data_IF_630006870957
#
_entry.id   IF_630006870957
#
_cell.length_a   1.000
_cell.length_b   1.000
_cell.length_c   1.000
_cell.angle_alpha   90.00
_cell.angle_beta   90.00
_cell.angle_gamma   90.00
#
_symmetry.space_group_name_H-M   'P 1'
#
loop_
_entity.id
_entity.type
_entity.pdbx_description
1 polymer ?
#
# COMPACT_ATOMS: atom_id res chain seq x y z
N UNK A 1 -27.94 52.16 36.59
CA UNK A 1 -28.60 50.44 37.42
C UNK A 1 -28.76 49.38 36.24
N UNK A 2 -27.71 48.84 35.89
CA UNK A 2 -26.71 47.91 35.90
C UNK A 2 -26.98 46.75 36.96
N UNK A 3 -26.97 45.52 36.03
CA UNK A 3 -26.95 44.36 36.62
C UNK A 3 -26.52 43.47 35.54
N UNK A 4 -25.35 43.36 35.74
CA UNK A 4 -24.08 41.79 35.18
C UNK A 4 -25.01 40.46 35.45
N UNK A 5 -24.74 40.08 34.13
CA UNK A 5 -24.79 38.25 34.28
C UNK A 5 -23.57 37.79 34.22
N UNK A 6 -23.14 36.97 35.21
CA UNK A 6 -22.06 36.08 34.71
C UNK A 6 -22.62 34.48 34.73
N UNK A 7 -22.42 34.32 33.27
CA UNK A 7 -22.49 32.76 33.44
C UNK A 7 -21.45 32.31 33.49
N UNK A 8 -21.50 31.11 34.45
CA UNK A 8 -20.32 30.25 35.02
C UNK A 8 -21.12 29.02 34.08
N UNK A 9 -20.09 28.21 32.66
CA UNK A 9 -20.42 26.88 32.30
C UNK A 9 -19.72 26.33 33.02
N UNK A 10 -20.07 25.20 33.89
CA UNK A 10 -19.84 24.14 34.37
C UNK A 10 -20.36 22.78 33.54
N UNK A 11 -19.02 22.30 32.77
CA UNK A 11 -18.89 21.13 32.50
C UNK A 11 -19.08 19.83 33.15
N UNK A 12 -20.04 19.52 33.38
CA UNK A 12 -20.19 17.97 33.33
C UNK A 12 -19.65 16.85 32.93
N UNK A 13 -18.63 16.31 33.19
CA UNK A 13 -17.89 15.45 32.77
C UNK A 13 -18.63 13.84 33.16
N UNK A 14 -19.91 13.29 32.71
CA UNK A 14 -20.10 12.01 32.95
C UNK A 14 -19.47 10.85 32.33
N UNK A 15 -18.73 10.38 33.74
CA UNK A 15 -18.17 8.86 33.99
C UNK A 15 -18.99 8.02 33.47
N UNK A 16 -19.22 7.35 32.55
CA UNK A 16 -19.82 5.88 32.12
C UNK A 16 -18.44 5.01 32.98
N UNK A 17 -18.42 4.01 33.99
CA UNK A 17 -17.98 3.38 34.06
C UNK A 17 -18.65 1.64 33.90
N UNK A 18 -18.01 1.01 33.01
CA UNK A 18 -18.08 -0.30 32.32
C UNK A 18 -16.53 -0.92 32.35
N UNK A 19 -16.21 -1.86 33.26
CA UNK A 19 -15.23 -2.66 33.21
C UNK A 19 -14.20 -2.35 33.33
N UNK A 20 -13.64 -2.13 34.39
CA UNK A 20 -12.49 -2.22 35.07
C UNK A 20 -10.54 -1.11 34.35
N UNK A 21 -11.16 -0.52 33.40
CA UNK A 21 -9.90 -0.01 32.56
C UNK A 21 -10.31 1.97 32.25
N UNK A 22 -9.33 2.35 32.90
CA UNK A 22 -9.53 4.21 32.52
C UNK A 22 -9.29 3.83 30.98
N UNK A 23 -9.92 4.34 30.08
CA UNK A 23 -9.28 4.56 28.81
C UNK A 23 -9.04 6.73 28.78
N UNK A 24 -8.08 7.13 28.77
CA UNK A 24 -7.85 8.38 28.02
C UNK A 24 -8.09 8.62 26.51
N UNK A 25 -9.11 8.79 26.39
CA UNK A 25 -9.40 9.06 24.75
C UNK A 25 -8.22 10.59 24.96
N UNK A 26 -7.05 10.87 23.86
CA UNK A 26 -6.91 12.31 23.96
C UNK A 26 -7.09 12.08 22.10
N UNK A 27 -8.35 12.77 21.37
CA UNK A 27 -8.84 13.19 20.48
C UNK A 27 -7.66 13.79 19.69
N UNK A 28 -6.86 13.26 18.93
CA UNK A 28 -5.74 14.26 17.88
C UNK A 28 -6.35 13.60 16.55
N UNK A 29 -6.92 14.37 15.50
CA UNK A 29 -7.71 14.24 14.50
C UNK A 29 -6.34 14.69 13.34
N UNK A 30 -5.60 13.74 12.69
CA UNK A 30 -4.39 13.83 11.22
C UNK A 30 -4.25 12.58 10.47
N UNK A 31 -4.15 13.39 9.21
CA UNK A 31 -4.40 12.92 7.87
C UNK A 31 -3.24 12.10 7.31
N UNK A 32 -2.35 11.94 6.07
CA UNK A 32 -1.52 11.80 5.52
C UNK A 32 -1.70 11.34 3.64
N UNK A 33 -0.83 11.79 3.20
CA UNK A 33 -0.86 11.45 1.86
C UNK A 33 -0.64 10.28 1.22
N UNK A 34 -1.27 9.64 0.58
CA UNK A 34 -1.27 8.42 -0.91
C UNK A 34 -1.13 9.29 -1.93
N UNK A 35 -0.26 9.24 -2.74
CA UNK A 35 -0.12 9.38 -3.97
C UNK A 35 -0.03 8.48 -4.47
N UNK A 36 -1.00 8.14 -5.41
CA UNK A 36 -1.06 7.15 -6.63
C UNK A 36 -0.71 7.79 -8.01
N UNK A 37 0.65 7.81 -8.26
CA UNK A 37 1.14 7.79 -9.52
C UNK A 37 0.94 6.68 -10.67
N UNK A 38 -0.31 6.78 -10.94
CA UNK A 38 -0.84 5.86 -12.26
C UNK A 38 0.28 4.84 -13.05
N UNK A 39 0.22 3.63 -12.11
CA UNK A 39 0.28 2.28 -12.84
C UNK A 39 -0.86 1.27 -12.00
N UNK A 40 -1.55 0.71 -13.09
CA UNK A 40 -1.99 -0.28 -12.24
C UNK A 40 -1.38 -1.87 -12.36
N UNK A 41 -0.49 -1.74 -11.35
CA UNK A 41 0.25 -3.09 -11.12
C UNK A 41 -0.96 -3.71 -10.34
N UNK A 42 -1.03 -4.71 -10.47
CA UNK A 42 -2.10 -6.08 -10.12
C UNK A 42 -2.18 -5.91 -8.72
N UNK A 43 -2.80 -5.51 -8.40
CA UNK A 43 -3.17 -5.21 -6.77
C UNK A 43 -2.43 -6.53 -5.98
N UNK A 44 -1.50 -5.78 -5.52
CA UNK A 44 -0.58 -7.45 -4.28
C UNK A 44 -1.84 -6.85 -3.45
N UNK A 45 -2.55 -8.31 -3.18
CA UNK A 45 -3.58 -8.83 -2.27
C UNK A 45 -2.61 -8.68 -0.52
N UNK A 46 -3.51 -7.36 -0.29
CA UNK A 46 -3.11 -6.96 0.56
C UNK A 46 -2.96 -5.58 1.29
N UNK A 47 -3.37 -4.80 1.60
CA UNK A 47 -3.25 -3.40 1.93
C UNK A 47 -2.56 -3.53 3.45
N UNK A 48 -1.37 -4.38 3.35
CA UNK A 48 -0.23 -3.35 4.26
C UNK A 48 -0.36 -2.31 4.28
N UNK A 49 -1.25 -1.22 4.92
CA UNK A 49 -0.12 -0.09 5.59
C UNK A 49 1.04 -0.53 6.59
N UNK A 50 1.92 -0.72 5.99
CA UNK A 50 3.30 -0.71 6.83
C UNK A 50 3.29 0.68 7.46
N UNK A 51 3.30 0.16 9.14
CA UNK A 51 3.10 1.04 10.04
C UNK A 51 4.37 2.26 10.10
N UNK A 52 5.27 1.92 9.09
CA UNK A 52 6.68 3.13 8.86
C UNK A 52 6.76 2.67 6.89
N UNK A 53 5.92 3.48 6.31
CA UNK A 53 6.55 3.64 5.42
C UNK A 53 7.01 4.98 5.85
N UNK A 54 8.26 5.28 5.53
CA UNK A 54 8.78 5.98 4.79
C UNK A 54 7.39 7.00 3.49
N UNK A 55 7.04 8.28 4.01
CA UNK A 55 6.47 8.56 3.12
C UNK A 55 7.31 9.08 2.25
N UNK A 56 7.41 8.28 0.84
CA UNK A 56 8.36 8.75 -0.16
C UNK A 56 7.43 9.92 -0.24
N UNK A 57 8.20 11.47 -0.06
CA UNK A 57 6.98 12.50 -0.77
C UNK A 57 6.69 11.74 -1.91
N UNK A 58 5.27 11.89 -2.23
CA UNK A 58 5.09 11.55 -3.87
C UNK A 58 4.90 12.90 -4.19
N UNK A 59 5.97 13.74 -4.08
CA UNK A 59 6.02 14.30 -5.43
C UNK A 59 5.98 13.60 -6.38
N UNK A 60 4.64 13.68 -7.14
CA UNK A 60 4.99 14.05 -9.06
C UNK A 60 6.39 13.78 -9.31
N UNK A 61 7.09 12.94 -10.33
CA UNK A 61 8.29 13.09 -10.41
C UNK A 61 8.37 14.91 -10.92
N UNK A 62 9.41 14.84 -10.10
CA UNK A 62 9.61 16.62 -10.16
C UNK A 62 10.09 16.62 -11.59
N UNK A 63 9.50 17.01 -12.66
CA UNK A 63 9.52 17.68 -14.30
C UNK A 63 10.68 16.31 -15.19
N UNK A 64 10.10 15.09 -14.89
CA UNK A 64 10.10 14.93 -16.64
C UNK A 64 9.08 15.67 -16.99
N UNK A 65 10.06 16.68 -18.01
CA UNK A 65 8.91 17.32 -18.79
C UNK A 65 7.99 16.76 -19.27
N UNK A 66 6.63 17.39 -19.42
CA UNK A 66 5.67 16.46 -20.13
C UNK A 66 6.10 16.36 -20.90
N UNK A 67 6.27 15.26 -21.61
CA UNK A 67 5.85 15.34 -23.23
C UNK A 67 4.62 16.00 -23.91
N UNK A 68 5.18 16.66 -24.63
CA UNK A 68 3.65 17.33 -25.32
C UNK A 68 2.46 16.60 -24.96
N UNK A 69 1.91 15.47 -25.17
CA UNK A 69 1.97 14.43 -24.74
C UNK A 69 0.63 13.74 -23.74
N UNK A 70 1.45 14.37 -22.71
CA UNK A 70 0.57 14.23 -21.32
C UNK A 70 -0.14 15.74 -20.88
N UNK A 71 -0.38 16.62 -21.56
CA UNK A 71 -1.15 17.65 -21.38
C UNK A 71 -2.38 18.00 -20.74
N UNK A 72 -3.07 16.54 -20.65
CA UNK A 72 -4.23 16.47 -19.83
C UNK A 72 -5.42 17.16 -20.80
N UNK A 73 -6.57 17.26 -20.67
CA UNK A 73 -7.63 18.18 -20.70
C UNK A 73 -7.67 18.95 -20.12
N UNK A 74 -8.10 19.97 -20.36
CA UNK A 74 -8.46 21.11 -19.13
C UNK A 74 -9.88 21.15 -19.11
N UNK A 75 -9.61 21.42 -17.74
CA UNK A 75 -11.04 21.88 -17.27
C UNK A 75 -11.37 23.23 -16.56
N UNK A 76 -11.00 24.11 -16.70
CA UNK A 76 -10.69 25.43 -16.01
C UNK A 76 -9.64 25.33 -15.22
N UNK A 77 -9.54 25.25 -13.86
CA UNK A 77 -8.29 25.35 -13.11
C UNK A 77 -7.90 24.09 -13.13
N UNK A 78 -8.48 22.51 -13.60
CA UNK A 78 -7.88 21.37 -13.30
C UNK A 78 -7.70 20.69 -14.98
N UNK A 79 -6.63 20.01 -14.74
CA UNK A 79 -6.70 18.75 -15.89
C UNK A 79 -6.63 17.59 -15.38
N UNK A 80 -7.84 16.82 -16.79
CA UNK A 80 -7.75 15.18 -16.64
C UNK A 80 -7.18 14.60 -17.27
N UNK A 81 -6.73 13.40 -16.75
CA UNK A 81 -6.17 12.42 -17.49
C UNK A 81 -6.71 10.92 -17.65
N UNK A 82 -7.37 10.90 -18.34
CA UNK A 82 -8.45 9.72 -18.40
C UNK A 82 -7.30 8.59 -18.89
N UNK A 83 -7.44 7.21 -18.40
CA UNK A 83 -6.71 5.83 -19.24
C UNK A 83 -7.70 5.01 -19.23
N UNK A 84 -7.27 4.24 -19.74
CA UNK A 84 -8.26 2.68 -20.01
C UNK A 84 -6.86 1.64 -20.59
N UNK A 85 -7.07 0.78 -19.36
CA UNK A 85 -5.96 -0.40 -19.37
C UNK A 85 -6.96 -1.78 -19.92
N UNK A 86 -6.97 -2.49 -21.24
CA UNK A 86 -7.69 -3.13 -20.82
C UNK A 86 -6.24 -4.48 -21.80
N UNK A 87 -6.94 -5.89 -20.92
CA UNK A 87 -5.61 -7.32 -21.40
C UNK A 87 -6.85 -8.44 -21.41
N UNK A 88 -6.14 -9.03 -22.26
CA UNK A 88 -7.27 -10.01 -22.34
C UNK A 88 -5.85 -11.33 -22.77
N UNK A 89 -5.60 -12.38 -22.38
CA UNK A 89 -4.47 -13.65 -22.21
C UNK A 89 -5.62 -15.24 -21.53
N UNK A 90 -4.35 -15.68 -21.00
CA UNK A 90 -4.13 -16.80 -20.84
C UNK A 90 -3.59 -16.47 -19.47
N UNK A 91 -4.05 -17.38 -18.26
CA UNK A 91 -3.48 -17.72 -16.89
C UNK A 91 -3.66 -19.35 -16.51
N UNK A 92 -2.33 -19.72 -16.62
CA UNK A 92 -2.25 -21.30 -16.66
C UNK A 92 -2.75 -21.96 -14.57
N UNK A 93 -3.13 -20.86 -14.21
CA UNK A 93 -3.28 -21.41 -12.77
C UNK A 93 -3.85 -20.28 -11.93
N UNK A 94 -5.06 -20.12 -12.27
CA UNK A 94 -5.81 -19.48 -11.52
C UNK A 94 -6.01 -19.09 -9.65
N UNK A 95 -6.20 -20.81 -9.39
CA UNK A 95 -6.44 -20.92 -7.98
C UNK A 95 -5.08 -21.11 -7.11
N UNK A 96 -3.99 -20.84 -7.78
CA UNK A 96 -2.50 -21.18 -7.45
C UNK A 96 -2.51 -22.24 -6.38
N UNK A 97 -2.75 -23.65 -7.30
CA UNK A 97 -2.86 -24.87 -6.53
C UNK A 97 -1.07 -25.57 -7.10
N UNK A 98 -0.86 -26.30 -6.68
CA UNK A 98 0.30 -26.94 -6.68
C UNK A 98 0.63 -27.81 -8.19
N UNK A 99 1.72 -28.14 -8.42
CA UNK A 99 1.83 -28.88 -9.75
C UNK A 99 0.73 -30.00 -10.00
N UNK A 100 0.81 -30.00 -11.03
CA UNK A 100 -0.40 -31.09 -11.38
C UNK A 100 -1.88 -31.37 -10.96
N UNK A 101 -2.38 -29.99 -10.24
CA UNK A 101 -3.60 -29.68 -10.01
C UNK A 101 -3.82 -28.25 -10.52
N UNK A 102 -3.04 -27.70 -11.22
CA UNK A 102 -3.65 -26.45 -11.89
C UNK A 102 -5.19 -26.79 -12.62
N UNK A 103 -5.23 -25.49 -12.73
CA UNK A 103 -6.73 -24.79 -13.47
C UNK A 103 -6.25 -23.67 -14.22
N UNK A 104 -6.25 -23.84 -15.19
CA UNK A 104 -5.99 -22.57 -16.19
C UNK A 104 -7.60 -22.16 -16.65
N UNK A 105 -7.56 -20.54 -16.89
CA UNK A 105 -8.58 -19.83 -17.90
C UNK A 105 -8.12 -19.29 -18.91
N UNK A 106 -8.87 -18.68 -19.60
CA UNK A 106 -8.81 -17.79 -20.38
C UNK A 106 -9.15 -16.47 -19.96
N UNK A 107 -8.70 -15.23 -19.69
CA UNK A 107 -8.81 -14.25 -18.72
C UNK A 107 -8.65 -12.92 -19.71
N UNK A 108 -9.81 -11.86 -19.55
CA UNK A 108 -10.00 -10.81 -19.78
C UNK A 108 -10.21 -9.52 -18.61
N UNK A 109 -9.48 -8.40 -19.08
CA UNK A 109 -9.55 -7.32 -17.90
C UNK A 109 -9.75 -6.00 -18.63
N UNK A 110 -10.42 -4.96 -17.63
CA UNK A 110 -11.10 -3.85 -18.40
C UNK A 110 -10.56 -2.97 -17.16
N UNK A 111 -9.38 -2.01 -17.40
CA UNK A 111 -9.07 -1.35 -15.92
C UNK A 111 -8.97 0.13 -16.28
N UNK A 112 -10.45 1.26 -16.38
CA UNK A 112 -10.57 2.49 -16.22
C UNK A 112 -9.69 3.05 -14.80
N UNK A 113 -9.15 4.22 -15.61
CA UNK A 113 -8.86 5.31 -14.76
C UNK A 113 -9.15 6.65 -14.79
N UNK A 114 -9.05 7.95 -14.23
CA UNK A 114 -9.19 9.18 -14.10
C UNK A 114 -8.45 9.50 -12.71
N UNK A 115 -7.59 10.78 -13.35
CA UNK A 115 -6.93 11.52 -12.40
C UNK A 115 -7.23 12.92 -12.89
N UNK A 116 -7.63 13.31 -11.81
CA UNK A 116 -7.84 15.68 -12.04
C UNK A 116 -7.02 16.06 -10.96
N UNK A 117 -6.25 16.90 -11.61
CA UNK A 117 -5.23 17.21 -11.10
C UNK A 117 -5.25 18.96 -11.05
N UNK A 118 -5.18 19.53 -10.25
CA UNK A 118 -5.45 21.12 -10.23
C UNK A 118 -4.19 21.46 -10.81
N UNK A 119 -3.79 22.51 -11.50
CA UNK A 119 -3.57 23.60 -12.34
C UNK A 119 -2.93 25.08 -11.85
N UNK A 120 -2.54 24.75 -10.30
CA UNK A 120 -2.67 26.51 -9.53
C UNK A 120 -0.80 26.48 -9.45
N UNK A 121 -0.99 27.57 -9.27
CA UNK A 121 0.99 27.55 -8.89
C UNK A 121 1.14 27.49 -7.23
N UNK A 122 0.23 28.03 -6.49
CA UNK A 122 0.45 27.40 -5.29
C UNK A 122 -1.03 26.24 -4.51
N UNK A 123 -0.65 25.93 -3.47
CA UNK A 123 -1.50 24.78 -3.50
C UNK A 123 -1.77 23.65 -4.29
N UNK A 124 -2.52 22.71 -3.80
CA UNK A 124 -2.80 21.42 -4.29
C UNK A 124 -4.12 20.65 -4.28
N UNK A 125 -4.92 20.40 -5.05
CA UNK A 125 -5.87 19.30 -4.84
C UNK A 125 -5.90 18.18 -6.18
N UNK A 126 -5.85 16.96 -5.86
CA UNK A 126 -6.27 16.33 -6.40
C UNK A 126 -7.15 14.70 -6.21
N UNK A 127 -7.99 14.43 -7.51
CA UNK A 127 -8.85 13.41 -7.44
C UNK A 127 -8.41 12.40 -8.31
N UNK A 128 -8.74 11.37 -7.64
CA UNK A 128 -8.33 9.95 -8.60
C UNK A 128 -9.60 8.98 -8.11
N UNK A 129 -9.93 8.40 -9.16
CA UNK A 129 -10.95 7.24 -9.69
C UNK A 129 -10.51 6.25 -10.49
N UNK A 130 -10.18 4.68 -9.97
CA UNK A 130 -10.25 3.74 -10.34
C UNK A 130 -10.85 2.65 -10.88
N UNK A 131 -11.02 2.07 -11.44
CA UNK A 131 -11.77 0.20 -11.45
C UNK A 131 -10.64 -0.53 -12.13
N UNK A 132 -10.73 -2.06 -11.97
CA UNK A 132 -10.40 -3.45 -12.55
C UNK A 132 -10.98 -4.53 -12.33
N UNK A 133 -11.59 -4.67 -13.54
CA UNK A 133 -12.59 -6.19 -13.55
C UNK A 133 -12.01 -6.95 -14.53
N UNK A 134 -11.86 -8.15 -13.91
CA UNK A 134 -11.18 -9.60 -13.87
C UNK A 134 -11.90 -10.12 -14.29
N UNK A 135 -12.46 -10.68 -15.28
CA UNK A 135 -13.11 -11.88 -15.67
C UNK A 135 -12.54 -13.11 -16.37
N UNK A 136 -12.61 -14.23 -15.69
CA UNK A 136 -12.23 -15.96 -15.86
C UNK A 136 -13.65 -16.56 -16.66
N UNK A 137 -12.98 -17.42 -17.64
CA UNK A 137 -14.00 -18.33 -18.41
C UNK A 137 -14.53 -19.62 -17.35
N UNK A 138 -13.55 -19.92 -17.33
CA UNK A 138 -13.50 -21.15 -16.37
C UNK A 138 -13.49 -21.11 -14.49
N UNK A 139 -13.16 -20.01 -14.56
CA UNK A 139 -12.95 -19.81 -13.19
C UNK A 139 -13.86 -18.85 -12.80
N UNK A 140 -14.94 -18.53 -12.72
CA UNK A 140 -15.63 -17.42 -12.30
C UNK A 140 -16.18 -16.95 -11.59
N UNK A 141 -15.71 -17.88 -10.22
CA UNK A 141 -16.04 -17.37 -9.09
C UNK A 141 -14.58 -16.73 -8.50
N UNK A 142 -13.47 -16.33 -9.12
CA UNK A 142 -11.99 -15.90 -8.92
C UNK A 142 -12.71 -14.57 -9.86
N UNK A 143 -13.47 -14.43 -10.13
CA UNK A 143 -13.64 -13.11 -11.22
C UNK A 143 -13.45 -11.92 -10.02
N UNK A 144 -13.06 -10.44 -10.20
CA UNK A 144 -12.81 -9.65 -9.18
C UNK A 144 -13.03 -8.00 -9.62
N UNK A 145 -13.67 -7.39 -9.03
CA UNK A 145 -14.23 -6.30 -9.28
C UNK A 145 -13.38 -5.19 -7.94
N UNK A 146 -11.93 -4.67 -8.73
CA UNK A 146 -11.42 -3.91 -7.48
C UNK A 146 -11.84 -2.07 -7.77
N UNK A 147 -12.00 -1.31 -7.27
CA UNK A 147 -12.19 0.37 -7.51
C UNK A 147 -11.50 1.00 -6.27
N UNK A 148 -11.90 2.20 -7.10
CA UNK A 148 -10.99 3.19 -6.27
C UNK A 148 -11.33 4.75 -6.24
N UNK A 149 -11.66 5.80 -5.08
CA UNK A 149 -11.64 6.97 -5.07
C UNK A 149 -10.79 7.71 -4.47
N UNK A 150 -9.72 8.36 -4.59
CA UNK A 150 -9.14 9.31 -3.65
C UNK A 150 -9.03 10.65 -3.88
N UNK A 151 -8.48 11.17 -2.89
CA UNK A 151 -8.12 13.16 -3.02
C UNK A 151 -7.07 13.08 -2.15
N UNK A 152 -6.14 13.66 -2.93
CA UNK A 152 -4.94 14.68 -2.26
C UNK A 152 -5.18 15.93 -2.07
N UNK A 153 -4.88 17.02 -1.25
CA UNK A 153 -4.74 18.06 -1.32
C UNK A 153 -3.29 18.84 -0.30
N UNK A 154 -2.71 19.52 -0.76
CA UNK A 154 -1.47 20.51 -0.39
C UNK A 154 -2.20 22.48 -0.12
N UNK A 155 -1.84 22.74 1.23
CA UNK A 155 -2.00 24.02 1.56
C UNK A 155 -0.53 24.65 1.45
N UNK A 156 0.10 25.38 0.74
CA UNK A 156 1.23 26.19 1.19
C UNK A 156 0.75 27.70 1.76
N UNK A 157 1.29 27.44 3.12
CA UNK A 157 0.95 28.07 4.29
C UNK A 157 2.23 29.45 3.88
N UNK A 158 3.83 28.67 4.11
CA UNK A 158 4.88 29.64 3.19
C UNK A 158 5.50 28.74 2.26
N UNK A 159 6.59 29.57 2.15
CA UNK A 159 7.53 28.67 1.09
C UNK A 159 8.14 27.31 1.39
N UNK A 160 8.04 27.24 2.82
CA UNK A 160 9.30 26.17 3.50
C UNK A 160 8.32 25.52 4.67
N UNK A 161 6.74 25.36 4.68
CA UNK A 161 5.64 25.60 5.49
C UNK A 161 4.40 24.89 4.82
N UNK A 162 4.01 23.90 4.69
CA UNK A 162 3.08 23.23 4.19
C UNK A 162 1.87 22.02 4.87
N UNK A 163 1.07 21.97 5.02
CA UNK A 163 0.12 21.54 5.10
C UNK A 163 -0.47 20.54 4.29
N UNK A 164 -0.48 18.60 4.37
CA UNK A 164 -0.96 18.42 3.30
C UNK A 164 -1.80 17.09 4.08
N UNK A 165 -3.16 16.66 3.06
CA UNK A 165 -3.89 15.83 3.64
C UNK A 165 -4.90 15.25 2.55
N UNK A 166 -5.05 13.75 2.73
CA UNK A 166 -5.46 12.89 1.94
C UNK A 166 -6.67 12.04 2.41
N UNK A 167 -7.61 11.31 1.62
CA UNK A 167 -7.81 10.28 1.66
C UNK A 167 -8.57 9.45 0.63
N UNK A 168 -8.88 8.19 0.85
CA UNK A 168 -9.37 7.36 -0.15
C UNK A 168 -10.36 6.71 0.42
N UNK A 169 -10.92 5.82 -0.44
CA UNK A 169 -11.85 4.81 -0.15
C UNK A 169 -11.37 3.66 -1.67
N UNK A 170 -10.98 1.98 -1.19
CA UNK A 170 -11.08 1.71 -2.00
C UNK A 170 -11.50 0.47 -1.72
N UNK A 171 -11.84 -0.72 -2.59
CA UNK A 171 -12.54 -1.98 -2.69
C UNK A 171 -11.42 -2.77 -3.36
N UNK A 172 -10.83 -3.69 -3.02
CA UNK A 172 -9.61 -4.55 -3.51
C UNK A 172 -9.47 -5.72 -2.95
N UNK A 173 -9.78 -7.12 -4.27
CA UNK A 173 -9.69 -8.39 -4.13
C UNK A 173 -8.09 -8.89 -3.75
N UNK A 174 -8.28 -9.75 -2.77
CA UNK A 174 -7.50 -10.67 -1.88
C UNK A 174 -7.30 -11.84 -2.94
N UNK A 175 -6.80 -11.94 -4.28
CA UNK A 175 -6.79 -12.72 -5.36
C UNK A 175 -5.77 -14.04 -5.08
N UNK A 176 -5.82 -14.97 -5.12
CA UNK A 176 -4.84 -16.33 -4.67
C UNK A 176 -3.89 -16.06 -5.60
N UNK A 177 -2.83 -16.69 -4.52
CA UNK A 177 -1.36 -16.65 -4.93
C UNK A 177 -0.66 -15.21 -4.31
N UNK A 178 -1.21 -14.81 -4.31
CA UNK A 178 -0.38 -13.54 -2.85
C UNK A 178 -0.30 -13.63 -1.95
N UNK A 179 1.03 -13.06 -1.50
CA UNK A 179 1.28 -13.68 0.25
C UNK A 179 0.17 -13.13 1.26
N UNK A 180 0.22 -14.27 2.03
CA UNK A 180 -1.01 -14.50 3.45
C UNK A 180 -2.12 -14.49 3.01
N UNK A 181 -2.43 -14.84 1.75
CA UNK A 181 -3.89 -15.36 1.60
C UNK A 181 -4.32 -16.92 1.49
N UNK A 182 -5.18 -16.73 2.28
CA UNK A 182 -5.66 -18.68 2.24
C UNK A 182 -6.32 -18.98 0.93
N UNK A 183 -6.27 -20.81 0.83
CA UNK A 183 -6.92 -21.10 -0.35
C UNK A 183 -8.52 -20.79 0.07
N UNK A 184 -9.31 -20.38 -1.12
CA UNK A 184 -10.81 -20.14 -1.00
C UNK A 184 -11.22 -20.42 -2.71
N UNK A 185 -12.49 -20.62 -2.27
CA UNK A 185 -12.93 -20.96 -3.60
C UNK A 185 -13.05 -19.91 -4.16
N UNK A 186 -13.78 -18.45 -3.19
CA UNK A 186 -14.15 -17.22 -4.26
C UNK A 186 -13.15 -16.41 -3.11
N UNK A 187 -12.49 -15.50 -4.07
CA UNK A 187 -11.73 -14.46 -2.90
C UNK A 187 -12.45 -13.46 -2.06
N UNK A 188 -11.82 -12.83 -1.21
CA UNK A 188 -11.83 -11.95 -0.35
C UNK A 188 -11.93 -10.54 -0.52
N UNK A 189 -12.17 -9.89 -0.38
CA UNK A 189 -12.97 -8.10 -0.91
C UNK A 189 -12.42 -7.49 0.67
N UNK A 190 -11.40 -6.68 0.29
CA UNK A 190 -10.87 -5.75 1.56
C UNK A 190 -11.42 -4.07 0.99
N UNK A 191 -12.03 -3.70 1.79
CA UNK A 191 -12.58 -2.71 2.11
C UNK A 191 -11.47 -1.65 2.92
N UNK A 192 -10.93 -0.47 2.64
CA UNK A 192 -10.36 0.02 2.63
C UNK A 192 -10.38 2.00 2.67
N UNK A 193 -10.18 2.34 4.28
CA UNK A 193 -10.78 3.52 3.81
C UNK A 193 -9.20 4.67 4.54
N UNK A 194 -8.11 4.49 4.32
CA UNK A 194 -7.04 5.30 4.82
C UNK A 194 -7.37 6.53 4.63
N UNK A 195 -6.65 7.44 5.71
CA UNK A 195 -6.55 8.77 6.06
C UNK A 195 -5.80 9.38 6.80
N UNK A 196 -5.21 10.52 5.59
CA UNK A 196 -3.86 10.96 6.19
C UNK A 196 -3.96 12.65 6.69
N UNK A 197 -2.99 13.03 7.38
CA UNK A 197 -2.67 14.40 7.44
C UNK A 197 -1.16 14.41 8.17
N UNK A 198 -0.19 15.59 6.99
CA UNK A 198 0.75 16.02 7.39
C UNK A 198 1.31 17.21 7.35
N UNK A 199 1.92 17.23 8.32
CA UNK A 199 2.32 18.92 8.46
C UNK A 199 4.10 18.89 7.81
N UNK A 200 4.33 19.75 7.14
CA UNK A 200 6.00 19.73 7.00
C UNK A 200 6.61 21.30 7.11
N UNK A 201 7.78 21.54 8.09
CA UNK A 201 7.95 22.84 7.84
C UNK A 201 9.68 22.26 7.72
N UNK A 202 10.51 23.67 7.14
CA UNK A 202 11.80 23.45 7.13
C UNK A 202 12.34 25.13 7.29
N UNK A 203 13.41 24.92 8.05
CA UNK A 203 14.27 26.18 8.53
C UNK A 203 15.66 26.32 8.15
N UNK A 204 15.49 26.31 7.14
CA UNK A 204 16.87 26.74 6.17
C UNK A 204 17.53 25.49 6.25
N UNK A 205 18.36 24.41 6.81
CA UNK A 205 19.22 23.06 6.60
C UNK A 205 18.26 22.52 7.54
N UNK A 206 17.34 22.69 8.37
CA UNK A 206 16.42 21.66 9.27
C UNK A 206 15.21 21.77 8.91
N UNK A 207 14.65 20.35 8.94
CA UNK A 207 13.25 20.11 8.55
C UNK A 207 12.54 19.43 9.38
N UNK A 208 11.25 19.69 9.59
CA UNK A 208 10.29 19.04 10.63
C UNK A 208 9.01 17.71 10.02
N UNK A 209 8.81 17.09 10.11
CA UNK A 209 7.56 16.66 9.76
C UNK A 209 6.77 16.00 10.77
N UNK A 210 5.52 16.22 11.39
CA UNK A 210 4.63 15.65 11.88
C UNK A 210 3.80 14.69 10.92
N UNK A 211 3.25 13.48 11.11
CA UNK A 211 2.26 13.23 9.84
C UNK A 211 1.54 12.17 11.03
N UNK A 212 -0.22 11.98 10.91
CA UNK A 212 -0.89 11.27 11.53
C UNK A 212 -1.39 10.36 10.59
N UNK A 213 -1.63 9.43 11.01
CA UNK A 213 -2.59 8.41 9.91
C UNK A 213 -3.86 7.41 10.67
N UNK A 214 -5.07 7.05 9.45
CA UNK A 214 -6.00 6.53 10.31
C UNK A 214 -6.71 5.70 9.01
N UNK A 215 -6.84 4.43 9.40
CA UNK A 215 -7.10 3.31 8.08
C UNK A 215 -8.23 2.25 9.49
N UNK A 216 -9.36 2.68 8.05
CA UNK A 216 -10.47 1.36 8.26
C UNK A 216 -9.86 -0.01 7.42
N UNK A 217 -10.21 -1.03 7.98
CA UNK A 217 -10.01 -1.83 7.06
C UNK A 217 -11.31 -2.88 7.10
N UNK A 218 -12.07 -3.26 6.28
CA UNK A 218 -13.46 -4.29 6.46
C UNK A 218 -13.16 -5.30 5.72
N UNK A 219 -13.54 -6.19 5.94
CA UNK A 219 -13.19 -7.54 5.04
C UNK A 219 -14.39 -8.20 4.84
N UNK A 220 -14.83 -8.56 3.28
CA UNK A 220 -15.71 -9.65 3.29
C UNK A 220 -15.57 -11.18 3.45
N UNK A 221 -16.84 -11.66 3.85
CA UNK A 221 -16.26 -13.20 4.47
C UNK A 221 -16.20 -14.08 2.45
N UNK A 222 -15.23 -14.94 3.08
CA UNK A 222 -14.78 -15.93 1.83
C UNK A 222 -14.99 -17.28 1.45
N UNK A 223 -15.38 -17.99 0.94
CA UNK A 223 -15.78 -19.38 0.92
C UNK A 223 -14.09 -19.63 1.63
N UNK A 224 -13.84 -19.95 2.09
CA UNK A 224 -12.25 -20.60 2.59
C UNK A 224 -12.12 -22.00 2.41
N UNK A 225 -11.47 -22.80 2.17
CA UNK A 225 -11.56 -23.70 2.29
C UNK A 225 -10.54 -24.57 3.50
N UNK A 226 -9.87 -23.42 4.10
CA UNK A 226 -8.37 -23.78 5.04
C UNK A 226 -9.20 -23.36 6.13
N UNK A 227 -9.57 -24.31 7.17
CA UNK A 227 -9.73 -24.17 8.50
C UNK A 227 -8.96 -23.53 9.34
N UNK A 228 -7.78 -23.06 9.10
CA UNK A 228 -6.68 -22.24 10.27
C UNK A 228 -6.78 -21.01 9.68
N UNK A 229 -6.99 -20.24 8.37
CA UNK A 229 -7.76 -18.99 8.12
C UNK A 229 -8.67 -17.89 9.09
N UNK A 230 -8.73 -17.17 9.52
CA UNK A 230 -9.72 -16.13 9.85
C UNK A 230 -10.99 -15.95 8.55
N UNK A 231 -12.10 -15.86 9.15
CA UNK A 231 -12.98 -15.27 8.50
C UNK A 231 -12.93 -13.89 8.41
N UNK A 232 -13.28 -13.34 7.42
CA UNK A 232 -13.04 -11.80 6.92
C UNK A 232 -14.20 -10.93 7.89
N UNK A 233 -14.64 -10.90 8.37
CA UNK A 233 -15.19 -10.10 9.69
C UNK A 233 -14.26 -10.56 10.99
N UNK A 234 -13.29 -11.05 11.18
CA UNK A 234 -12.45 -11.69 11.98
C UNK A 234 -10.94 -10.58 11.97
N UNK A 235 -11.05 -10.42 10.78
CA UNK A 235 -9.84 -9.19 10.36
C UNK A 235 -10.35 -7.70 10.37
N UNK A 236 -11.91 -7.21 10.47
CA UNK A 236 -12.00 -5.79 10.54
C UNK A 236 -11.21 -4.97 11.80
N UNK A 237 -10.27 -4.27 11.35
CA UNK A 237 -9.79 -3.64 12.75
C UNK A 237 -9.74 -1.53 11.66
N UNK A 238 -9.35 -1.36 13.08
CA UNK A 238 -8.99 0.15 12.69
C UNK A 238 -7.42 0.39 12.89
N UNK A 239 -6.67 1.03 12.39
CA UNK A 239 -5.34 1.35 12.51
C UNK A 239 -4.99 2.42 12.45
N UNK A 240 -3.97 2.97 13.51
CA UNK A 240 -3.54 4.21 13.70
C UNK A 240 -2.43 4.51 13.98
N UNK A 241 -1.74 5.43 13.14
CA UNK A 241 -0.15 5.82 13.35
C UNK A 241 0.05 7.20 13.55
N UNK A 242 1.09 7.55 14.13
CA UNK A 242 1.76 9.17 14.53
C UNK A 242 3.12 8.59 14.28
N UNK A 243 3.79 9.87 13.27
CA UNK A 243 5.21 9.78 13.16
C UNK A 243 5.66 11.71 13.32
N UNK A 244 7.06 11.13 13.89
CA UNK A 244 7.59 12.62 13.95
C UNK A 244 8.78 12.59 13.24
N UNK A 245 9.34 13.27 12.49
CA UNK A 245 10.54 13.08 11.51
C UNK A 245 10.98 14.57 11.88
N UNK A 246 12.24 14.03 12.31
CA UNK A 246 13.40 15.60 12.08
C UNK A 246 14.31 15.18 11.51
N UNK A 247 15.29 16.73 10.19
CA UNK A 247 16.05 16.11 9.69
C UNK A 247 16.95 17.10 9.31
N UNK A 248 18.26 16.98 8.71
CA UNK A 248 19.16 17.91 8.65
C UNK A 248 19.64 17.87 6.59
N UNK A 249 19.43 18.97 6.02
CA UNK A 249 20.29 19.25 4.84
C UNK A 249 21.38 19.33 5.07
N UNK A 250 22.58 18.23 4.38
CA UNK A 250 23.48 18.14 4.31
C UNK A 250 24.25 19.04 3.08
N UNK A 251 23.96 18.47 1.98
CA UNK A 251 23.91 19.13 0.65
C UNK A 251 22.66 19.39 -0.05
N UNK A 252 22.68 20.62 -0.85
CA UNK A 252 21.41 20.49 -2.20
C UNK A 252 21.04 18.82 -2.17
N UNK A 253 19.67 18.87 -2.03
CA UNK A 253 19.14 17.18 -2.64
C UNK A 253 19.88 16.48 -1.41
N UNK A 254 20.23 16.39 -0.35
CA UNK A 254 20.58 15.12 0.63
C UNK A 254 20.45 15.43 2.16
N UNK A 255 19.67 14.80 2.18
CA UNK A 255 18.73 14.71 3.53
C UNK A 255 19.72 13.85 4.87
N UNK A 256 19.76 14.17 5.65
CA UNK A 256 19.33 12.71 7.22
C UNK A 256 18.98 13.24 7.51
N UNK A 257 17.63 12.38 8.21
CA UNK A 257 16.90 12.06 9.38
C UNK A 257 16.45 11.18 9.48
N UNK A 258 16.25 11.50 11.01
CA UNK A 258 15.67 10.25 12.05
C UNK A 258 13.98 10.29 12.52
N UNK A 259 13.51 9.62 12.60
CA UNK A 259 11.79 9.69 12.57
C UNK A 259 11.22 8.51 13.59
N UNK A 260 10.67 8.91 14.75
CA UNK A 260 9.82 8.12 16.06
C UNK A 260 8.65 7.83 15.33
N UNK A 261 8.18 7.11 15.61
CA UNK A 261 6.49 6.46 15.27
C UNK A 261 5.94 5.54 16.46
N UNK A 262 4.46 5.67 16.66
CA UNK A 262 3.66 4.78 17.50
C UNK A 262 2.61 4.51 16.48
N UNK A 263 1.94 3.19 16.70
CA UNK A 263 0.67 2.65 16.22
C UNK A 263 0.15 1.95 17.11
N UNK A 264 -1.61 1.37 16.69
CA UNK A 264 -2.37 1.06 17.21
C UNK A 264 -3.35 0.38 15.90
N UNK A 265 -3.47 -0.65 16.71
CA UNK A 265 -4.29 -1.90 15.67
C UNK A 265 -5.02 -2.18 16.66
N UNK A 266 -6.85 -1.73 16.35
CA UNK A 266 -7.79 -2.20 17.18
C UNK A 266 -8.85 -3.16 15.96
N UNK A 267 -9.05 -4.21 16.51
CA UNK A 267 -10.08 -5.06 15.98
C UNK A 267 -11.71 -4.78 16.48
N UNK A 268 -12.48 -5.08 15.61
CA UNK A 268 -14.03 -4.71 15.83
C UNK A 268 -14.48 -5.80 16.61
N UNK A 269 -13.29 -7.57 16.44
CA UNK A 269 -14.46 -8.67 17.04
C UNK A 269 -12.56 -8.79 18.48
N UNK A 270 -13.40 -8.58 19.28
CA UNK A 270 -12.57 -8.26 20.75
C UNK A 270 -12.05 -9.51 20.73
N UNK A 271 -12.63 -10.92 20.40
CA UNK A 271 -12.18 -12.18 20.98
C UNK A 271 -12.30 -12.63 19.04
N UNK A 272 -11.33 -13.22 18.43
CA UNK A 272 -11.72 -13.81 17.45
C UNK A 272 -12.30 -15.36 17.64
N UNK A 273 -12.08 -15.86 16.42
CA UNK A 273 -13.30 -17.46 16.43
C UNK A 273 -12.13 -18.13 17.52
N UNK A 274 -10.95 -17.98 16.94
CA UNK A 274 -9.68 -18.56 17.66
C UNK A 274 -9.59 -18.82 19.47
N UNK A 275 -10.41 -17.77 20.02
CA UNK A 275 -10.23 -17.63 20.95
C UNK A 275 -9.04 -16.39 21.48
N UNK A 276 -8.64 -15.64 20.48
CA UNK A 276 -7.48 -14.69 20.65
C UNK A 276 -7.98 -13.24 20.45
N UNK A 277 -7.12 -11.95 21.50
CA UNK A 277 -7.38 -10.77 21.05
C UNK A 277 -6.03 -10.16 20.16
N UNK A 278 -6.45 -10.09 19.15
CA UNK A 278 -5.53 -9.54 17.95
C UNK A 278 -4.93 -7.88 18.17
N UNK A 279 -5.70 -6.99 19.32
CA UNK A 279 -5.20 -5.90 19.14
C UNK A 279 -4.07 -5.36 19.76
N UNK A 280 -3.09 -4.47 19.39
CA UNK A 280 -1.77 -4.55 19.26
C UNK A 280 -1.64 -2.79 19.03
N UNK A 281 -0.21 -2.94 20.02
CA UNK A 281 0.43 -1.47 20.08
C UNK A 281 1.52 -1.52 19.63
N UNK A 282 2.63 -0.24 19.27
CA UNK A 282 3.68 -0.51 18.61
C UNK A 282 4.85 0.68 18.72
N UNK A 283 5.61 0.70 18.46
CA UNK A 283 6.59 1.66 18.55
C UNK A 283 8.05 1.71 17.69
N UNK A 284 8.33 2.49 16.65
CA UNK A 284 9.42 2.71 16.09
C UNK A 284 10.61 3.64 16.51
N UNK A 285 11.14 3.14 16.03
CA UNK A 285 13.03 4.50 15.69
C UNK A 285 13.93 3.86 14.55
N UNK A 286 13.35 5.33 13.59
CA UNK A 286 14.53 4.50 12.21
C UNK A 286 15.18 5.55 11.71
N UNK A 287 16.46 5.74 11.03
CA UNK A 287 17.42 6.83 10.74
C UNK A 287 17.54 6.46 9.40
N UNK A 288 17.27 7.75 8.42
CA UNK A 288 17.79 7.68 7.16
C UNK A 288 18.11 8.40 6.14
N UNK A 289 17.85 8.61 5.07
CA UNK A 289 18.97 9.36 4.08
C UNK A 289 17.37 9.71 2.57
N UNK A 290 17.56 11.04 2.56
CA UNK A 290 16.92 10.97 0.64
C UNK A 290 18.17 11.86 0.16
N UNK A 291 17.90 11.36 -1.04
CA UNK A 291 19.00 11.69 -2.05
C UNK A 291 17.92 12.18 -3.37
N UNK A 292 18.07 13.68 -3.35
CA UNK A 292 16.87 14.01 -5.05
C UNK A 292 17.83 15.19 -5.75
N UNK A 293 18.13 14.82 -7.18
CA UNK A 293 19.37 15.19 -7.77
C UNK A 293 18.10 16.31 -8.82
N UNK A 294 17.34 16.58 -8.34
CA UNK A 294 16.62 17.81 -9.23
C UNK A 294 15.97 17.14 -10.50
N UNK A 295 15.51 15.67 -10.44
CA UNK A 295 14.32 15.23 -11.58
C UNK A 295 15.25 14.11 -12.28
N UNK A 296 16.68 13.68 -11.94
CA UNK A 296 17.46 13.17 -12.38
C UNK A 296 16.95 11.31 -11.65
N UNK A 297 17.13 12.07 -10.01
CA UNK A 297 16.66 10.42 -9.43
C UNK A 297 16.00 11.13 -8.60
N UNK A 298 15.25 10.38 -7.30
CA UNK A 298 14.95 10.83 -5.69
C UNK A 298 14.99 9.73 -5.67
N UNK A 299 15.96 9.26 -4.37
CA UNK A 299 15.76 7.89 -3.90
C UNK A 299 16.05 8.30 -2.32
N UNK A 300 15.28 7.37 -1.24
CA UNK A 300 14.92 7.44 0.13
C UNK A 300 15.27 6.38 0.83
N UNK A 301 15.87 6.05 1.78
CA UNK A 301 16.37 4.78 2.55
C UNK A 301 16.35 4.93 3.78
N UNK A 302 16.01 3.93 4.51
CA UNK A 302 15.89 3.63 6.32
C UNK A 302 16.63 2.83 6.82
N UNK A 303 16.96 2.64 7.92
CA UNK A 303 16.63 1.11 9.20
C UNK A 303 16.30 2.11 10.42
N UNK A 304 16.27 1.05 10.76
CA UNK A 304 15.58 0.82 12.54
C UNK A 304 15.37 -0.25 13.14
N UNK A 305 14.37 -0.16 14.27
CA UNK A 305 13.90 -1.01 15.05
C UNK A 305 12.23 -0.84 15.15
N UNK A 306 11.59 -1.68 15.02
CA UNK A 306 9.86 -1.59 15.35
C UNK A 306 9.82 -2.76 16.42
N UNK A 307 8.70 -2.35 16.99
CA UNK A 307 8.07 -3.21 18.37
C UNK A 307 6.94 -3.17 18.34
N UNK A 308 6.23 -4.20 17.96
CA UNK A 308 4.75 -4.48 18.45
C UNK A 308 4.45 -5.59 19.60
N UNK A 309 3.43 -5.10 20.35
CA UNK A 309 3.14 -5.50 21.47
C UNK A 309 1.64 -6.01 21.32
N UNK A 310 1.14 -7.68 21.45
CA UNK A 310 -0.03 -7.99 20.99
C UNK A 310 -0.55 -8.10 22.56
N UNK A 311 -2.07 -7.54 22.82
CA UNK A 311 -2.46 -7.24 23.84
C UNK A 311 -2.92 -8.66 24.77
N UNK A 312 -3.14 -10.13 23.84
CA UNK A 312 -3.12 -11.39 24.27
C UNK A 312 -2.58 -12.75 23.03
N UNK A 313 -1.68 -12.95 23.27
CA UNK A 313 -1.29 -13.63 24.43
C UNK A 313 -0.20 -12.79 25.19
N UNK A 314 -0.08 -11.73 25.29
CA UNK A 314 0.67 -10.90 25.76
C UNK A 314 2.04 -10.95 24.93
N UNK A 315 2.40 -11.20 23.41
CA UNK A 315 3.06 -11.69 22.67
C UNK A 315 4.27 -10.12 22.38
N UNK A 316 5.18 -10.18 22.06
CA UNK A 316 6.06 -8.86 21.59
C UNK A 316 6.78 -9.27 20.45
N UNK A 317 6.88 -9.04 19.37
CA UNK A 317 7.50 -8.85 18.05
C UNK A 317 8.13 -7.99 18.21
N UNK A 318 9.67 -7.68 17.78
CA UNK A 318 10.21 -6.88 17.56
C UNK A 318 11.74 -7.12 16.65
N UNK A 319 11.43 -6.53 15.51
CA UNK A 319 12.26 -6.73 14.08
C UNK A 319 13.20 -5.40 13.84
N UNK A 320 14.41 -5.90 13.33
CA UNK A 320 15.23 -4.54 12.36
C UNK A 320 14.73 -4.32 11.38
N UNK A 321 14.03 -3.57 10.85
CA UNK A 321 13.23 -2.99 9.99
C UNK A 321 14.27 -2.05 9.21
N UNK A 322 13.70 -2.13 7.51
CA UNK A 322 14.68 -1.33 6.46
C UNK A 322 14.10 -1.17 5.12
N UNK A 323 14.07 0.11 4.58
CA UNK A 323 13.71 0.30 3.59
C UNK A 323 14.53 1.19 2.76
N UNK A 324 14.04 0.83 1.37
CA UNK A 324 14.58 1.92 0.24
C UNK A 324 13.83 1.98 -1.00
N UNK A 325 13.53 3.06 -1.27
CA UNK A 325 12.94 2.96 -2.85
C UNK A 325 13.08 4.53 -3.12
N UNK A 326 12.55 4.50 -4.46
CA UNK A 326 13.00 5.61 -5.08
C UNK A 326 12.86 5.64 -6.89
N UNK A 327 13.36 6.60 -7.31
CA UNK A 327 13.47 6.57 -9.37
C UNK A 327 14.83 6.95 -9.16
N UNK A 328 15.13 6.19 -10.45
CA UNK A 328 16.47 6.51 -10.72
C UNK A 328 16.52 7.36 -12.29
N UNK A 329 17.07 8.00 -12.98
CA UNK A 329 17.10 8.27 -14.63
C UNK A 329 18.04 8.95 -14.84
N UNK A 330 19.30 8.59 -14.55
CA UNK A 330 20.56 8.39 -14.58
C UNK A 330 20.89 8.94 -15.89
N UNK A 331 20.64 7.51 -16.48
CA UNK A 331 20.43 7.26 -18.22
C UNK A 331 19.37 7.48 -18.96
N UNK A 332 19.06 8.52 -19.75
CA UNK A 332 17.83 8.60 -20.83
C UNK A 332 17.05 7.89 -20.94
N UNK A 333 17.25 6.82 -21.54
CA UNK A 333 16.62 6.16 -22.20
C UNK A 333 15.65 4.69 -20.69
N UNK A 334 16.45 5.06 -19.75
CA UNK A 334 16.00 3.79 -18.60
C UNK A 334 15.91 4.28 -17.57
N UNK A 335 14.48 4.35 -17.09
CA UNK A 335 14.04 4.64 -15.42
C UNK A 335 14.33 2.97 -14.61
N UNK A 336 14.34 3.56 -13.57
CA UNK A 336 14.81 2.02 -12.78
C UNK A 336 13.95 2.72 -11.11
N UNK A 337 13.26 1.70 -10.93
CA UNK A 337 12.59 2.29 -9.39
C UNK A 337 12.70 0.93 -8.90
N UNK A 338 14.28 1.09 -7.53
CA UNK A 338 14.44 -0.38 -6.46
C UNK A 338 13.38 0.08 -6.08
N UNK A 339 12.89 -1.13 -5.14
CA UNK A 339 12.59 -0.83 -3.39
C UNK A 339 12.75 -2.16 -2.93
N UNK A 340 13.09 -2.49 -1.64
CA UNK A 340 13.48 -2.97 -0.46
C UNK A 340 12.08 -2.59 0.50
N UNK A 341 11.73 -3.54 1.24
CA UNK A 341 10.94 -3.16 2.64
C UNK A 341 11.13 -4.56 3.73
N UNK A 342 11.06 -4.11 5.05
CA UNK A 342 11.33 -4.97 5.80
C UNK A 342 10.38 -4.70 6.77
N UNK A 343 9.28 -5.11 7.41
CA UNK A 343 7.90 -4.81 8.10
C UNK A 343 7.13 -6.00 8.75
N UNK A 344 6.67 -6.17 10.20
CA UNK A 344 5.88 -6.71 10.66
C UNK A 344 4.71 -6.38 10.08
N UNK A 345 3.75 -7.60 9.52
CA UNK A 345 2.34 -7.46 9.10
C UNK A 345 1.80 -8.71 10.14
N UNK A 346 0.24 -8.47 9.99
CA UNK A 346 -0.84 -9.36 10.40
C UNK A 346 -1.04 -10.48 9.77
N UNK A 347 -1.04 -11.51 9.85
CA UNK A 347 -1.57 -12.45 9.51
C UNK A 347 -2.87 -13.11 9.68
N UNK A 348 -3.48 -13.91 7.81
CA UNK A 348 -4.99 -14.58 7.93
C UNK A 348 -4.55 -15.79 8.74
N UNK A 349 -3.98 -16.43 9.08
CA UNK A 349 -3.39 -17.47 9.90
C UNK A 349 -3.86 -17.40 11.42
N UNK A 350 -4.86 -18.71 11.83
CA UNK A 350 -4.91 -18.03 13.45
C UNK A 350 -4.05 -19.11 14.06
N UNK A 351 -3.21 -19.55 13.66
CA UNK A 351 -2.44 -20.33 14.40
C UNK A 351 -0.99 -19.64 14.53
N UNK A 352 -1.00 -18.26 13.82
CA UNK A 352 0.34 -17.43 13.75
C UNK A 352 0.16 -15.73 14.24
N UNK A 353 0.54 -15.28 14.88
CA UNK A 353 0.63 -14.04 15.62
C UNK A 353 0.80 -12.79 14.77
N UNK A 354 1.99 -13.17 13.88
CA UNK A 354 2.38 -11.77 12.55
C UNK A 354 2.69 -12.88 11.58
N UNK A 355 3.62 -12.04 10.63
CA UNK A 355 4.91 -12.48 9.62
C UNK A 355 5.74 -11.18 9.67
N UNK A 356 6.86 -11.15 9.57
CA UNK A 356 8.00 -10.55 9.09
C UNK A 356 7.97 -10.14 7.64
N UNK A 357 8.07 -9.83 6.98
CA UNK A 357 8.11 -9.60 5.30
C UNK A 357 9.10 -8.62 5.07
N UNK A 358 9.48 -9.17 4.08
CA UNK A 358 11.17 -8.72 3.97
C UNK A 358 10.89 -8.85 1.86
N UNK A 359 10.75 -8.08 1.63
CA UNK A 359 10.59 -7.82 -0.21
C UNK A 359 11.54 -6.93 -0.67
N UNK A 360 12.14 -7.50 -1.78
CA UNK A 360 13.12 -6.95 -2.42
C UNK A 360 12.47 -6.79 -4.01
N UNK A 361 12.88 -5.74 -4.63
CA UNK A 361 12.46 -5.47 -6.32
C UNK A 361 12.62 -4.37 -6.92
N UNK A 362 12.38 -4.46 -8.40
CA UNK A 362 12.71 -3.25 -9.27
C UNK A 362 11.79 -3.32 -9.97
N UNK A 363 11.19 -2.16 -10.59
CA UNK A 363 10.68 -1.96 -11.85
C UNK A 363 11.81 -1.52 -12.87
N UNK A 364 11.43 -1.75 -14.44
CA UNK A 364 12.61 -0.85 -15.26
C UNK A 364 11.70 -0.50 -16.15
N UNK A 365 11.50 0.41 -16.73
CA UNK A 365 10.90 1.22 -18.26
C UNK A 365 12.38 1.36 -19.25
N UNK A 366 12.07 1.16 -20.11
CA UNK A 366 13.16 1.18 -20.94
C UNK A 366 12.89 1.77 -22.37
N UNK A 367 12.40 3.00 -22.77
CA UNK A 367 12.43 3.67 -24.18
C UNK A 367 13.57 2.92 -25.64
N UNK A 368 13.36 1.67 -25.96
CA UNK A 368 13.80 1.14 -26.97
C UNK A 368 13.94 2.41 -28.02
N UNK A 369 13.05 2.87 -28.79
CA UNK A 369 12.58 3.91 -29.42
C UNK A 369 11.65 4.63 -29.17
N UNK A 370 11.02 5.84 -30.19
CA UNK A 370 10.20 6.77 -29.82
C UNK A 370 8.94 6.14 -29.46
N UNK A 371 9.14 5.38 -30.35
CA UNK A 371 7.30 3.76 -30.47
C UNK A 371 7.74 2.79 -29.52
N UNK A 372 8.23 2.43 -29.09
CA UNK A 372 8.87 0.71 -28.58
C UNK A 372 9.05 1.46 -27.05
N UNK A 373 7.92 1.12 -25.98
CA UNK A 373 8.69 0.93 -24.80
C UNK A 373 8.95 -0.56 -24.01
N UNK A 374 10.11 -0.77 -23.00
CA UNK A 374 9.98 -2.37 -22.46
C UNK A 374 9.77 -2.25 -20.89
N UNK A 375 8.62 -2.48 -20.38
CA UNK A 375 8.45 -2.46 -19.05
C UNK A 375 8.63 -3.86 -18.80
N UNK A 376 9.72 -3.84 -17.45
CA UNK A 376 10.08 -5.06 -16.99
C UNK A 376 9.93 -5.15 -15.40
N UNK A 377 9.48 -5.83 -14.32
CA UNK A 377 9.00 -5.73 -12.90
C UNK A 377 9.57 -7.35 -12.32
N UNK A 378 10.47 -7.13 -11.54
CA UNK A 378 10.37 -8.65 -10.67
C UNK A 378 10.46 -8.09 -9.30
N UNK A 379 10.34 -9.14 -8.15
CA UNK A 379 9.90 -9.12 -7.09
C UNK A 379 10.32 -10.42 -6.17
N UNK A 380 10.87 -10.42 -5.03
CA UNK A 380 11.36 -11.56 -4.35
C UNK A 380 10.69 -11.09 -2.91
N UNK A 381 9.76 -11.98 -2.07
CA UNK A 381 9.56 -11.56 -0.80
C UNK A 381 9.60 -13.17 -0.07
N UNK A 382 9.94 -12.96 1.08
CA UNK A 382 9.85 -13.92 1.85
C UNK A 382 9.09 -13.34 3.40
N UNK A 383 8.30 -13.91 4.09
CA UNK A 383 7.43 -14.42 4.94
C UNK A 383 7.77 -15.05 6.17
N UNK A 384 8.43 -14.49 7.11
CA UNK A 384 8.72 -15.19 8.19
C UNK A 384 7.57 -15.22 9.56
N UNK A 385 7.08 -16.54 9.53
CA UNK A 385 5.63 -16.58 10.17
C UNK A 385 6.23 -16.91 11.63
N UNK A 386 5.31 -16.11 12.95
CA UNK A 386 5.80 -16.15 14.34
C UNK A 386 4.23 -17.11 14.74
N UNK A 387 4.60 -18.31 15.31
CA UNK A 387 3.59 -19.45 15.84
C UNK A 387 2.91 -18.08 17.17
N UNK A 388 2.13 -18.43 17.18
CA UNK A 388 1.40 -18.41 18.80
C UNK A 388 1.78 -19.08 19.41
N UNK A 389 1.65 -19.06 20.86
CA UNK A 389 2.97 -19.23 21.78
C UNK A 389 1.39 -20.66 22.38
N UNK A 390 2.05 -22.09 21.87
CA UNK A 390 1.02 -22.77 23.14
C UNK A 390 0.32 -23.75 21.49
N UNK A 391 0.02 -23.90 20.65
CA UNK A 391 -0.55 -23.91 19.75
C UNK A 391 0.22 -25.38 19.17
N UNK A 392 -0.28 -26.61 19.00
CA UNK A 392 0.34 -27.50 18.78
C UNK A 392 0.39 -28.02 17.40
N UNK A 393 1.35 -28.56 16.65
CA UNK A 393 1.50 -28.50 15.18
C UNK A 393 2.28 -27.24 14.41
N UNK A 394 2.35 -25.94 15.25
CA UNK A 394 3.04 -25.08 14.31
C UNK A 394 4.20 -24.95 14.77
N UNK A 395 5.61 -24.34 13.25
CA UNK A 395 6.32 -24.34 14.07
C UNK A 395 7.06 -22.84 12.94
N UNK A 396 7.77 -22.40 13.41
CA UNK A 396 8.51 -20.66 12.70
C UNK A 396 9.08 -21.32 10.90
N UNK A 397 8.31 -20.96 10.52
CA UNK A 397 9.04 -21.00 9.35
C UNK A 397 8.81 -19.81 8.07
N UNK A 398 9.29 -20.10 6.99
CA UNK A 398 9.51 -18.80 5.49
C UNK A 398 8.83 -19.07 4.80
N UNK A 399 7.81 -18.67 4.03
CA UNK A 399 7.22 -18.82 2.45
C UNK A 399 8.62 -17.61 1.89
N UNK A 400 8.57 -18.37 0.69
CA UNK A 400 9.08 -17.40 -0.93
C UNK A 400 7.85 -17.03 -1.29
N UNK A 401 8.12 -15.56 -2.13
CA UNK A 401 7.40 -15.23 -3.26
C UNK A 401 8.45 -14.52 -4.41
N UNK A 402 8.00 -14.90 -5.35
CA UNK A 402 8.88 -14.90 -6.37
C UNK A 402 7.42 -14.57 -7.71
N UNK A 403 7.94 -12.90 -8.23
CA UNK A 403 7.36 -12.45 -9.60
C UNK A 403 7.96 -11.62 -10.72
N UNK A 404 7.61 -11.44 -11.47
CA UNK A 404 8.41 -11.42 -12.82
C UNK A 404 7.30 -10.53 -13.76
N UNK A 405 6.91 -9.59 -14.28
CA UNK A 405 6.48 -9.18 -15.22
C UNK A 405 7.62 -8.78 -16.08
N UNK A 406 7.16 -8.99 -17.83
CA UNK A 406 7.72 -8.32 -19.09
C UNK A 406 6.74 -8.19 -20.12
N UNK A 407 6.82 -6.36 -20.22
CA UNK A 407 5.88 -6.05 -21.09
C UNK A 407 6.44 -5.51 -22.66
N UNK A 408 6.18 -5.51 -23.33
CA UNK A 408 6.62 -4.59 -24.71
C UNK A 408 5.40 -3.98 -25.25
N UNK A 409 5.52 -2.44 -25.30
CA UNK A 409 4.18 -1.71 -25.66
C UNK A 409 4.66 -1.27 -27.08
N UNK A 410 4.19 -1.51 -28.23
CA UNK A 410 3.86 -0.58 -29.27
C UNK A 410 3.48 0.75 -28.97
N UNK A 411 3.68 1.97 -29.32
CA UNK A 411 2.48 3.40 -29.58
C UNK A 411 2.36 3.57 -31.33
N UNK A 412 0.64 2.62 -31.16
CA UNK A 412 0.70 3.13 -32.37
C UNK A 412 -0.15 4.95 -32.45
N UNK A 413 -0.28 5.26 -31.87
CA UNK A 413 -0.11 6.66 -31.66
C UNK A 413 0.16 7.30 -30.19
N UNK A 414 0.59 8.79 -29.76
CA UNK A 414 0.84 8.95 -28.60
C UNK A 414 0.05 8.39 -27.54
N UNK A 415 -1.28 8.67 -27.56
CA UNK A 415 -2.28 8.08 -26.82
C UNK A 415 -3.17 6.69 -26.74
N UNK A 416 -2.20 5.99 -27.88
CA UNK A 416 -2.48 4.37 -27.72
C UNK A 416 -1.52 3.29 -28.28
N UNK A 417 -1.21 2.61 -26.99
CA UNK A 417 -0.30 1.69 -26.61
C UNK A 417 -0.56 0.08 -26.64
N UNK A 418 -0.24 -0.79 -27.43
CA UNK A 418 -0.54 -1.94 -27.83
C UNK A 418 0.90 -3.26 -27.34
N UNK A 419 0.82 -4.20 -27.19
CA UNK A 419 1.66 -4.98 -26.76
C UNK A 419 1.36 -6.74 -26.01
N UNK A 420 2.38 -7.05 -25.95
CA UNK A 420 2.87 -8.63 -25.20
C UNK A 420 2.87 -7.98 -23.92
N UNK A 421 1.94 -8.73 -22.96
CA UNK A 421 2.75 -8.52 -21.46
C UNK A 421 2.38 -10.25 -21.02
N UNK A 422 3.69 -10.75 -20.33
CA UNK A 422 3.92 -11.83 -19.37
C UNK A 422 3.95 -11.58 -18.16
N UNK A 423 3.44 -12.11 -17.41
CA UNK A 423 3.32 -12.36 -15.81
C UNK A 423 3.80 -13.73 -15.34
N UNK A 424 5.29 -13.27 -14.36
CA UNK A 424 5.08 -15.45 -13.77
C UNK A 424 4.95 -14.78 -12.25
N UNK A 425 4.54 -15.76 -11.48
CA UNK A 425 4.63 -16.01 -10.39
C UNK A 425 4.63 -17.33 -9.52
N UNK A 426 5.73 -17.28 -8.40
CA UNK A 426 5.50 -18.41 -7.75
C UNK A 426 5.64 -18.48 -6.16
N UNK A 427 5.28 -19.05 -5.74
CA UNK A 427 5.12 -19.60 -4.04
C UNK A 427 5.97 -20.99 -3.70
N UNK A 428 6.19 -20.82 -2.35
CA UNK A 428 7.01 -22.23 -2.05
C UNK A 428 7.29 -21.80 -0.28
N UNK A 429 7.21 -22.71 0.49
CA UNK A 429 6.82 -22.95 2.02
C UNK A 429 6.75 -23.98 2.48
N UNK A 430 7.18 -24.56 3.59
CA UNK A 430 6.98 -25.99 4.57
C UNK A 430 6.06 -26.32 5.11
N UNK A 431 4.69 -25.07 5.22
CA UNK A 431 3.82 -25.60 5.97
C UNK A 431 2.64 -25.71 5.13
N UNK A 432 1.85 -27.05 4.91
CA UNK A 432 1.17 -27.87 4.09
C UNK A 432 0.04 -26.78 4.71
N UNK A 433 -0.33 -26.72 5.75
CA UNK A 433 -1.73 -25.58 6.07
C UNK A 433 -1.70 -24.26 5.96
N UNK A 434 -0.47 -23.32 5.65
CA UNK A 434 -0.76 -22.05 5.57
C UNK A 434 0.68 -22.05 4.80
N UNK A 435 1.45 -22.27 3.81
CA UNK A 435 1.71 -22.27 2.90
C UNK A 435 1.54 -22.70 1.51
N UNK A 436 1.58 -21.43 0.18
CA UNK A 436 1.97 -21.66 -0.75
C UNK A 436 2.43 -22.47 -1.65
N UNK A 437 2.02 -23.55 -2.94
CA UNK A 437 3.30 -24.09 -3.06
C UNK A 437 3.01 -24.27 -4.61
N UNK A 438 2.83 -23.41 -5.50
CA UNK A 438 2.72 -23.15 -6.89
C UNK A 438 3.64 -22.70 -7.79
N UNK A 439 3.57 -22.69 -9.05
CA UNK A 439 3.63 -22.04 -9.78
C UNK A 439 2.77 -21.30 -11.20
N UNK A 440 2.24 -20.17 -11.71
CA UNK A 440 1.90 -19.74 -12.38
C UNK A 440 2.22 -18.82 -13.63
N UNK A 441 1.60 -18.53 -14.86
CA UNK A 441 2.42 -18.33 -16.10
C UNK A 441 0.99 -17.82 -16.57
N UNK A 442 1.17 -15.88 -16.76
CA UNK A 442 -0.22 -15.48 -17.40
C UNK A 442 0.56 -14.74 -18.50
N UNK A 443 -0.06 -15.09 -19.96
CA UNK A 443 0.13 -14.56 -21.18
C UNK A 443 -1.03 -13.45 -21.33
N UNK A 444 -0.58 -12.33 -21.94
CA UNK A 444 -1.71 -11.49 -22.44
C UNK A 444 -1.28 -10.80 -23.56
N UNK A 445 -2.08 -10.08 -24.44
CA UNK A 445 -1.78 -8.67 -24.99
C UNK A 445 -2.90 -7.34 -24.33
N UNK A 446 -2.54 -6.77 -24.02
CA UNK A 446 -2.56 -5.24 -23.73
C UNK A 446 -2.71 -3.91 -24.65
N UNK A 447 -3.78 -3.56 -24.21
CA UNK A 447 -4.25 -2.45 -24.55
C UNK A 447 -4.14 -1.24 -23.69
N UNK A 448 -3.27 0.37 -24.00
CA UNK A 448 -3.42 1.12 -23.32
C UNK A 448 -4.37 2.40 -24.06
N UNK A 449 -5.11 3.10 -23.60
CA UNK A 449 -5.43 4.41 -24.24
C UNK A 449 -5.06 5.32 -23.14
N UNK A 450 -4.50 6.46 -23.20
CA UNK A 450 -4.54 7.51 -22.41
C UNK A 450 -4.09 8.58 -23.10
N UNK A 451 -4.71 9.70 -22.51
CA UNK A 451 -4.96 11.39 -22.71
C UNK A 451 -4.23 12.26 -21.64
#
# INVERSE_FOLDING_TARGET
MTDACNLKTSGSSKLVKESGRLYRFYAFTLAASVSCAGWTTPSFGQVTTPVISPAVPSEAPANVPPTTEELGIPLGSFRLYPTLDIRAGYDTNVFAQPAGQQTGSAYEAISPSLQVRSDWNNHMLNFGAFGAFGFYNNATAQNYQNFGFNTDGRVDIQRDWNLSASAAFTGTTELLGTPDVAQSVSPSVVYAVPLSLSMFQRFNRLFYQATGTATGLRYSDSSQLNTSALPGSSRDRNEFGETLRAGYELYEGFDFWVQGGLNQRSYLQYINIAGQQRDSSGWSIVGGSTLDLGGISKLEGFVGYTQQNYFNPGITTGAVTFGLGGTWNGYQPLIVRPFVLRSINETVFTNYQDYLSTTIGAEFIYTIHSDWQLNAGTSFSLLDYTPVPGTTGTFQHTDNFYRLSLGLLYSLRPQIQIGPLYEFSAASGPDPNTSQNFTRHTIMFRLVAKQ
#
